data_IF_203986255417
#
_entry.id   IF_203986255417
#
_cell.length_a   1.000
_cell.length_b   1.000
_cell.length_c   1.000
_cell.angle_alpha   90.00
_cell.angle_beta   90.00
_cell.angle_gamma   90.00
#
_symmetry.space_group_name_H-M   'P 1'
#
loop_
_entity.id
_entity.type
_entity.pdbx_description
1 polymer ?
#
# COMPACT_ATOMS: atom_id res chain seq x y z
N UNK A 1 9.35 -7.04 -8.79
CA UNK A 1 7.92 -6.57 -7.99
C UNK A 1 8.38 -5.68 -7.12
N UNK A 2 7.77 -4.84 -6.82
CA UNK A 2 8.37 -3.47 -5.98
C UNK A 2 9.01 -4.01 -4.92
N UNK A 3 8.84 -5.23 -4.31
CA UNK A 3 9.74 -5.95 -3.35
C UNK A 3 11.18 -5.67 -3.47
N UNK A 4 11.63 -6.16 -4.97
CA UNK A 4 12.86 -5.78 -5.45
C UNK A 4 13.32 -4.12 -5.43
N UNK A 5 12.55 -3.36 -5.55
CA UNK A 5 12.99 -1.99 -5.18
C UNK A 5 13.35 -1.52 -3.68
N UNK A 6 13.03 -2.71 -2.74
CA UNK A 6 12.93 -2.42 -1.12
C UNK A 6 13.99 -1.07 -0.49
N UNK A 7 15.10 -1.16 -1.23
CA UNK A 7 16.43 -0.54 -0.73
C UNK A 7 16.09 1.15 -1.55
N UNK A 8 15.65 1.40 -2.54
CA UNK A 8 15.47 2.27 -3.55
C UNK A 8 14.96 3.77 -2.95
N UNK A 9 15.87 4.81 -2.74
CA UNK A 9 15.20 5.81 -2.20
C UNK A 9 13.75 6.15 -2.46
N UNK A 10 13.91 6.21 -4.03
CA UNK A 10 12.65 7.19 -4.87
C UNK A 10 11.17 6.46 -4.15
N UNK A 11 11.17 5.26 -3.86
CA UNK A 11 9.71 4.65 -3.40
C UNK A 11 9.07 4.82 -1.91
N UNK A 12 10.48 5.32 -1.34
CA UNK A 12 10.66 5.84 0.26
C UNK A 12 9.89 7.29 0.54
N UNK A 13 9.75 8.31 -0.30
CA UNK A 13 9.35 10.00 -0.04
C UNK A 13 7.95 9.46 0.39
N UNK A 14 6.94 9.09 -0.61
CA UNK A 14 5.61 8.97 -0.14
C UNK A 14 5.22 7.75 0.89
N UNK A 15 5.10 7.84 1.92
CA UNK A 15 4.35 6.63 2.87
C UNK A 15 3.25 5.84 2.52
N UNK A 16 1.92 6.53 1.27
CA UNK A 16 0.87 5.84 0.42
C UNK A 16 0.12 5.88 2.33
N UNK A 17 -0.07 5.20 1.54
CA UNK A 17 -1.58 4.89 3.22
C UNK A 17 -1.75 4.86 4.23
N UNK A 18 -0.35 4.40 5.00
CA UNK A 18 0.11 4.63 6.22
C UNK A 18 1.09 5.91 7.12
N UNK A 19 0.86 5.47 7.86
CA UNK A 19 1.96 6.89 8.54
C UNK A 19 3.11 5.83 8.89
N UNK A 20 4.14 6.36 8.35
CA UNK A 20 5.69 6.12 8.17
C UNK A 20 6.11 5.44 9.35
N UNK A 21 5.91 6.17 10.45
CA UNK A 21 6.33 6.10 11.75
C UNK A 21 6.34 5.05 12.51
N UNK A 22 5.23 4.69 12.05
CA UNK A 22 4.40 2.93 12.67
C UNK A 22 5.33 1.93 12.50
N UNK A 23 6.25 1.76 11.30
CA UNK A 23 6.63 0.98 10.58
C UNK A 23 8.27 0.83 10.14
N UNK A 24 9.21 -0.33 10.35
CA UNK A 24 9.99 0.09 10.17
C UNK A 24 10.63 0.08 8.59
N UNK A 25 9.94 -0.50 7.28
CA UNK A 25 9.94 -0.02 5.67
C UNK A 25 8.79 0.18 5.47
N UNK A 26 8.47 1.17 4.52
CA UNK A 26 7.19 1.84 3.81
C UNK A 26 7.83 2.58 2.61
N UNK A 27 7.00 1.79 1.58
CA UNK A 27 7.44 2.28 0.42
C UNK A 27 5.74 2.40 -0.48
N UNK A 28 5.29 2.95 -1.42
CA UNK A 28 4.54 3.49 -1.86
C UNK A 28 4.57 3.79 -3.57
N UNK A 29 3.73 3.29 -4.33
CA UNK A 29 3.62 3.81 -5.40
C UNK A 29 1.99 3.50 -5.68
N UNK A 30 1.66 5.04 -6.48
CA UNK A 30 0.23 4.76 -6.95
C UNK A 30 -0.11 5.45 -8.35
N UNK A 31 -1.06 5.16 -9.18
CA UNK A 31 -1.41 5.62 -10.40
C UNK A 31 -2.57 6.06 -10.38
N UNK A 32 -3.14 7.27 -11.05
CA UNK A 32 -4.78 7.27 -11.27
C UNK A 32 -4.70 8.01 -12.37
N UNK A 33 -5.51 7.52 -13.46
CA UNK A 33 -6.58 8.13 -14.45
C UNK A 33 -8.02 8.10 -14.39
N UNK A 34 -8.44 8.62 -15.54
CA UNK A 34 -9.64 8.58 -15.37
C UNK A 34 -10.45 7.03 -15.49
N UNK A 35 -11.08 6.58 -14.70
CA UNK A 35 -11.56 4.82 -14.82
C UNK A 35 -10.29 4.10 -14.51
N UNK A 36 -8.98 4.31 -13.47
CA UNK A 36 -7.70 3.94 -13.04
C UNK A 36 -7.82 4.23 -11.85
N UNK A 37 -7.36 3.22 -11.07
CA UNK A 37 -6.84 3.55 -9.64
C UNK A 37 -5.80 2.39 -9.45
N UNK A 38 -4.45 2.56 -8.99
CA UNK A 38 -4.06 1.37 -8.60
C UNK A 38 -3.29 2.16 -7.40
N UNK A 39 -2.65 1.41 -6.24
CA UNK A 39 -2.36 1.45 -5.24
C UNK A 39 -1.17 0.40 -5.01
N UNK A 40 0.50 0.29 -4.88
CA UNK A 40 0.84 -0.54 -4.18
C UNK A 40 1.65 0.05 -3.18
N UNK A 41 1.44 -0.21 -2.29
CA UNK A 41 1.72 -0.44 -0.70
C UNK A 41 3.24 -1.58 -0.02
N UNK A 42 4.35 -1.58 0.43
CA UNK A 42 5.25 -2.24 0.65
C UNK A 42 5.52 -1.84 2.87
N UNK A 43 5.06 -2.63 3.08
CA UNK A 43 5.26 -2.69 4.76
C UNK A 43 5.98 -3.69 5.21
N UNK A 44 6.97 -3.38 6.51
CA UNK A 44 7.52 -3.70 7.38
C UNK A 44 7.17 -3.17 8.85
N UNK A 45 6.86 -4.19 9.58
CA UNK A 45 6.07 -3.31 10.84
C UNK A 45 7.29 -2.94 11.95
N UNK A 46 8.53 -4.53 12.12
CA UNK A 46 9.45 -3.92 12.72
C UNK A 46 10.87 -4.95 11.56
N UNK A 47 12.05 -4.42 12.55
CA UNK A 47 13.15 -5.02 11.39
C UNK A 47 13.32 -6.77 10.86
N UNK A 48 12.07 -7.43 12.52
CA UNK A 48 12.04 -9.14 12.61
C UNK A 48 10.67 -9.15 12.01
N UNK A 49 9.67 -8.63 11.45
CA UNK A 49 8.87 -8.52 10.80
C UNK A 49 8.61 -9.66 9.49
N UNK A 50 7.50 -9.89 9.06
CA UNK A 50 7.86 -10.24 7.54
C UNK A 50 7.33 -8.99 6.52
N UNK A 51 7.61 -9.23 5.31
CA UNK A 51 7.72 -8.15 4.64
C UNK A 51 6.24 -8.23 3.56
N UNK A 52 5.08 -7.14 3.86
CA UNK A 52 4.27 -7.34 3.28
C UNK A 52 4.27 -6.49 1.59
N UNK A 53 3.43 -7.20 1.05
CA UNK A 53 2.95 -6.57 -0.37
C UNK A 53 1.57 -6.39 -0.76
N UNK A 54 0.93 -5.16 -0.61
CA UNK A 54 -0.27 -4.95 -0.80
C UNK A 54 -0.84 -4.29 -2.34
N UNK A 55 -1.39 -5.06 -3.14
CA UNK A 55 -1.37 -4.16 -4.35
C UNK A 55 -2.86 -4.15 -4.88
N UNK A 56 -3.81 -3.00 -5.00
CA UNK A 56 -4.84 -2.54 -5.36
C UNK A 56 -5.16 -1.94 -6.56
N UNK A 57 -5.94 -2.69 -7.43
CA UNK A 57 -6.26 -1.96 -8.67
C UNK A 57 -7.32 -2.35 -9.30
N UNK A 58 -8.09 -1.18 -9.72
CA UNK A 58 -9.63 -0.76 -9.57
C UNK A 58 -9.84 -0.29 -11.06
N UNK A 59 -10.25 -1.01 -12.09
CA UNK A 59 -10.78 -0.86 -13.42
C UNK A 59 -12.20 -0.38 -13.70
N UNK A 60 -12.84 0.68 -14.14
CA UNK A 60 -13.96 0.77 -14.38
C UNK A 60 -14.52 1.80 -15.97
N UNK A 61 -14.22 1.00 -16.99
CA UNK A 61 -14.44 1.55 -18.49
C UNK A 61 -15.80 2.31 -18.67
N UNK A 62 -16.49 2.61 -17.65
CA UNK A 62 -17.96 3.41 -17.59
C UNK A 62 -17.51 4.69 -17.10
N UNK A 63 -17.39 4.85 -15.72
CA UNK A 63 -17.32 5.81 -15.11
C UNK A 63 -15.91 5.95 -14.19
N UNK A 64 -15.97 7.40 -13.82
CA UNK A 64 -14.77 7.51 -12.84
C UNK A 64 -14.66 6.68 -11.55
N UNK A 65 -13.36 6.11 -11.45
CA UNK A 65 -13.28 5.34 -9.89
C UNK A 65 -13.52 6.50 -8.62
N UNK A 66 -14.31 5.84 -7.64
CA UNK A 66 -15.01 6.32 -6.60
C UNK A 66 -13.31 6.52 -5.33
N UNK A 67 -12.38 7.72 -5.90
CA UNK A 67 -11.00 7.31 -5.04
C UNK A 67 -11.25 6.98 -3.44
N UNK A 68 -11.85 8.02 -2.81
CA UNK A 68 -11.83 8.07 -1.69
C UNK A 68 -12.62 6.28 -1.14
N UNK A 69 -13.59 5.79 -1.59
CA UNK A 69 -13.50 4.34 -1.20
C UNK A 69 -12.52 3.46 -1.57
N UNK A 70 -12.29 3.62 -2.62
CA UNK A 70 -11.06 2.45 -2.88
C UNK A 70 -9.66 2.98 -1.76
N UNK A 71 -9.62 4.14 -1.26
CA UNK A 71 -8.50 3.93 -0.51
C UNK A 71 -8.99 3.81 1.06
N UNK A 72 -9.96 4.16 1.44
CA UNK A 72 -10.11 3.12 2.42
C UNK A 72 -10.38 1.96 2.67
N UNK A 73 -10.69 1.21 1.81
CA UNK A 73 -11.22 -0.32 1.44
C UNK A 73 -9.76 -0.43 1.77
N UNK A 74 -8.75 -0.03 0.64
CA UNK A 74 -6.99 -0.06 0.76
C UNK A 74 -6.40 -0.06 2.44
N UNK A 75 -6.78 1.08 3.04
CA UNK A 75 -6.30 0.98 4.03
C UNK A 75 -6.68 0.07 5.14
N UNK A 76 -7.90 -0.12 4.62
CA UNK A 76 -8.40 -1.44 5.58
C UNK A 76 -8.04 -2.67 5.78
N UNK A 77 -7.74 -2.99 4.19
CA UNK A 77 -6.84 -4.65 3.50
C UNK A 77 -5.57 -4.32 4.24
N UNK A 78 -4.52 -3.06 4.23
CA UNK A 78 -3.28 -3.32 4.91
C UNK A 78 -3.19 -3.44 6.52
N UNK A 79 -4.69 -2.64 7.14
CA UNK A 79 -4.74 -3.12 8.46
C UNK A 79 -4.64 -4.49 8.71
N UNK A 80 -5.76 -5.43 8.00
CA UNK A 80 -6.19 -6.67 8.37
C UNK A 80 -4.66 -7.36 8.17
N UNK A 81 -3.66 -7.46 6.92
CA UNK A 81 -2.95 -7.90 6.64
C UNK A 81 -1.91 -7.73 8.19
N UNK A 82 -1.57 -6.41 8.10
CA UNK A 82 -0.36 -6.60 9.40
C UNK A 82 -0.97 -6.67 10.87
N UNK A 83 -2.37 -6.55 11.16
CA UNK A 83 -3.05 -6.51 12.23
C UNK A 83 -3.21 -7.80 12.66
N UNK A 84 -2.87 -9.18 11.60
CA UNK A 84 -3.19 -10.13 12.00
C UNK A 84 -1.52 -10.81 12.69
N UNK A 85 -0.44 -10.74 12.51
CA UNK A 85 0.73 -10.46 12.96
C UNK A 85 1.09 -10.47 14.66
N UNK A 86 -0.71 -9.56 15.44
CA UNK A 86 -0.52 -9.86 17.02
C UNK A 86 -1.58 -10.84 17.68
N UNK A 87 -1.35 -12.10 16.95
CA UNK A 87 -2.30 -13.45 17.17
C UNK A 87 -1.13 -14.48 17.27
N UNK A 88 0.33 -14.45 17.15
CA UNK A 88 0.86 -15.45 16.95
C UNK A 88 2.38 -14.60 17.93
#
# INVERSE_FOLDING_TARGET
MIYELKDAPEIKINPGLVDKNEYNLVEFKGGSEPGVLQFTQLVQKSKDSDVYTISVTINNNEKAVEQQKVTQLTSRLIAAVIEDQRVN
#
